data_IF_525175429115
#
_entry.id   IF_525175429115
#
_cell.length_a   1.000
_cell.length_b   1.000
_cell.length_c   1.000
_cell.angle_alpha   90.00
_cell.angle_beta   90.00
_cell.angle_gamma   90.00
#
_symmetry.space_group_name_H-M   'P 1'
#
loop_
_entity.id
_entity.type
_entity.pdbx_description
1 polymer ?
#
# COMPACT_ATOMS: atom_id res chain seq x y z
N UNK A 1 -10.18 28.33 24.24
CA UNK A 1 -8.88 27.59 24.32
C UNK A 1 -7.55 27.89 22.77
N UNK A 2 -6.88 29.24 23.68
CA UNK A 2 -6.03 29.06 22.58
C UNK A 2 -4.98 28.56 22.23
N UNK A 3 -4.72 28.50 20.97
CA UNK A 3 -3.53 27.48 20.11
C UNK A 3 -2.22 28.45 20.68
N UNK A 4 -1.59 27.95 21.45
CA UNK A 4 0.02 28.52 22.23
C UNK A 4 0.98 28.35 20.74
N UNK A 5 1.62 29.24 20.19
CA UNK A 5 2.58 28.95 18.94
C UNK A 5 3.75 28.19 19.34
N UNK A 6 3.73 27.00 19.07
CA UNK A 6 4.78 26.23 19.23
C UNK A 6 6.14 26.89 18.62
N UNK A 7 6.99 27.32 19.18
CA UNK A 7 8.34 27.31 18.12
C UNK A 7 8.95 26.81 17.58
N UNK A 8 9.27 26.99 16.54
CA UNK A 8 9.84 26.09 15.30
C UNK A 8 10.95 26.29 15.02
N UNK A 9 11.84 25.30 14.28
CA UNK A 9 13.45 25.61 14.04
C UNK A 9 13.76 24.90 12.35
N UNK A 10 14.32 25.76 12.03
CA UNK A 10 14.76 25.56 10.26
C UNK A 10 15.88 24.86 10.55
N UNK A 11 16.08 23.32 9.45
CA UNK A 11 17.58 23.48 9.01
C UNK A 11 18.21 24.17 8.18
N UNK A 12 19.35 24.58 8.41
CA UNK A 12 20.37 25.49 7.45
C UNK A 12 20.89 24.70 5.94
N UNK A 13 20.65 23.94 5.79
CA UNK A 13 21.09 23.09 4.85
C UNK A 13 19.68 22.62 3.88
N UNK A 14 18.77 22.13 4.16
CA UNK A 14 17.35 21.62 3.19
C UNK A 14 16.33 22.96 3.58
N UNK A 15 16.21 23.75 4.15
CA UNK A 15 15.40 24.43 4.79
C UNK A 15 14.22 23.52 6.28
N UNK A 16 14.32 22.38 6.09
CA UNK A 16 13.11 21.37 7.03
C UNK A 16 12.46 21.77 8.30
N UNK A 17 11.45 22.26 8.39
CA UNK A 17 11.10 22.54 9.70
C UNK A 17 10.71 21.67 11.16
N UNK A 18 11.08 22.12 12.00
CA UNK A 18 11.35 20.95 13.04
C UNK A 18 10.65 22.14 14.64
N UNK A 19 9.20 21.00 15.39
CA UNK A 19 8.91 21.36 16.48
C UNK A 19 9.97 21.73 17.50
N UNK A 20 10.28 22.86 18.13
CA UNK A 20 11.13 22.98 19.38
C UNK A 20 10.64 22.62 19.99
N UNK A 21 11.67 21.58 20.92
CA UNK A 21 11.25 20.90 22.08
C UNK A 21 12.31 21.56 23.13
N UNK A 22 12.15 21.70 24.64
CA UNK A 22 13.52 22.22 25.83
C UNK A 22 14.27 21.68 26.02
N UNK A 23 14.25 20.08 25.24
CA UNK A 23 15.12 19.00 25.55
C UNK A 23 16.52 19.09 24.14
N UNK A 24 16.32 20.13 23.25
CA UNK A 24 16.99 20.14 22.26
C UNK A 24 17.87 21.40 22.35
N UNK A 25 17.91 22.25 23.93
CA UNK A 25 18.68 22.87 24.04
C UNK A 25 19.85 22.97 24.15
N UNK A 26 20.93 23.38 23.16
CA UNK A 26 22.33 23.01 23.52
C UNK A 26 22.80 21.32 23.07
N UNK A 27 21.96 20.59 22.50
CA UNK A 27 22.41 19.93 21.53
C UNK A 27 22.54 19.61 20.00
N UNK A 28 23.42 18.99 19.55
CA UNK A 28 23.28 18.58 18.36
C UNK A 28 22.50 17.93 17.54
N UNK A 29 21.35 18.67 16.55
CA UNK A 29 20.44 17.81 16.25
C UNK A 29 21.33 17.51 14.56
N UNK A 30 20.20 15.90 14.27
CA UNK A 30 20.70 15.39 13.11
C UNK A 30 19.25 15.83 12.13
N UNK A 31 19.63 16.41 10.87
CA UNK A 31 18.64 16.61 10.11
C UNK A 31 18.89 15.16 9.25
N UNK A 32 17.48 14.72 8.32
CA UNK A 32 17.31 13.36 7.27
C UNK A 32 17.80 13.79 6.53
N UNK A 33 18.69 15.46 6.18
CA UNK A 33 19.34 15.35 5.29
C UNK A 33 20.72 14.81 5.27
N UNK A 34 21.25 14.21 6.77
CA UNK A 34 22.33 14.10 7.00
C UNK A 34 23.18 15.06 7.33
N UNK A 35 22.68 16.45 7.35
CA UNK A 35 23.45 17.28 8.12
C UNK A 35 23.30 17.10 9.26
N UNK A 36 24.02 17.73 10.17
CA UNK A 36 24.11 17.78 11.33
C UNK A 36 24.41 19.58 12.33
N UNK A 37 23.20 19.79 12.97
CA UNK A 37 23.24 21.52 13.00
C UNK A 37 22.98 22.13 14.93
N UNK A 38 23.48 23.07 15.39
CA UNK A 38 23.13 23.18 16.45
C UNK A 38 22.08 24.46 16.44
N UNK A 39 21.17 23.96 17.23
CA UNK A 39 19.91 25.25 16.75
C UNK A 39 19.88 26.43 17.55
N UNK A 40 19.87 27.40 16.63
CA UNK A 40 20.37 28.79 17.75
C UNK A 40 19.05 29.31 18.13
N UNK A 41 18.59 29.35 19.64
CA UNK A 41 17.69 29.49 20.82
C UNK A 41 16.67 30.08 19.62
N UNK A 42 15.32 30.14 19.62
CA UNK A 42 14.60 30.21 18.42
C UNK A 42 13.85 31.88 18.88
N UNK A 43 14.15 32.88 18.34
CA UNK A 43 14.02 34.03 18.69
C UNK A 43 12.08 34.39 18.61
N UNK A 44 11.30 34.51 19.63
CA UNK A 44 9.96 34.71 19.81
C UNK A 44 9.71 35.84 18.88
N UNK A 45 9.76 35.43 17.57
CA UNK A 45 9.12 36.40 16.28
C UNK A 45 7.95 36.76 16.55
N UNK A 46 7.30 37.56 16.95
CA UNK A 46 6.34 38.39 17.15
C UNK A 46 5.36 38.28 16.53
N UNK A 47 4.34 37.36 16.27
CA UNK A 47 3.32 37.58 14.46
C UNK A 47 2.92 39.22 14.23
N UNK A 48 2.80 40.04 14.88
CA UNK A 48 2.35 41.57 14.89
C UNK A 48 3.23 42.16 13.93
N UNK A 49 5.27 41.22 13.80
CA UNK A 49 5.65 42.40 13.73
C UNK A 49 6.04 42.37 12.04
N UNK A 50 5.71 41.82 10.94
CA UNK A 50 5.86 41.40 9.67
C UNK A 50 5.17 41.48 8.63
N UNK A 51 4.88 43.10 8.46
CA UNK A 51 4.24 43.44 7.25
C UNK A 51 5.14 43.75 6.50
N UNK A 52 6.13 42.82 5.92
CA UNK A 52 7.34 43.26 4.87
C UNK A 52 7.03 42.15 3.75
N UNK A 53 7.23 41.90 2.65
CA UNK A 53 6.88 41.06 1.83
C UNK A 53 8.22 40.45 1.46
N UNK A 54 8.39 39.12 1.22
CA UNK A 54 9.22 38.02 0.98
C UNK A 54 8.20 37.38 -0.05
N UNK A 55 8.12 37.44 -1.20
CA UNK A 55 8.08 36.17 -2.05
C UNK A 55 8.77 35.37 -2.76
N UNK A 56 9.24 34.20 -1.61
CA UNK A 56 9.78 33.04 -2.06
C UNK A 56 8.91 31.88 -2.51
N UNK A 57 8.80 31.31 -3.74
CA UNK A 57 8.06 30.29 -3.77
C UNK A 57 7.93 29.16 -3.01
N UNK A 58 7.49 28.56 -2.82
CA UNK A 58 6.57 27.66 -1.27
C UNK A 58 5.09 27.69 -2.34
N UNK A 59 5.38 26.53 -3.92
CA UNK A 59 3.95 26.47 -4.54
C UNK A 59 4.35 24.92 -4.29
N UNK A 60 5.29 24.43 -3.91
CA UNK A 60 4.87 22.70 -3.30
C UNK A 60 3.87 22.16 -2.47
N UNK A 61 3.55 23.23 -0.99
CA UNK A 61 3.08 23.29 -0.44
C UNK A 61 1.61 23.07 0.08
N UNK A 62 0.79 23.59 -0.75
CA UNK A 62 -0.49 24.20 -1.04
C UNK A 62 -1.50 22.89 -1.19
N UNK A 63 -1.48 21.78 -1.97
CA UNK A 63 -2.10 20.80 -2.50
C UNK A 63 -2.52 20.12 -1.41
N UNK A 64 -1.58 19.71 -0.16
CA UNK A 64 -1.57 18.90 1.22
C UNK A 64 -3.33 19.18 2.05
N UNK A 65 -3.35 20.40 1.46
CA UNK A 65 -4.65 21.38 2.41
C UNK A 65 -5.96 20.59 1.95
N UNK A 66 -6.33 20.48 1.21
CA UNK A 66 -7.37 19.91 0.19
C UNK A 66 -7.95 19.01 0.24
N UNK A 67 -7.21 17.89 0.76
CA UNK A 67 -7.96 16.25 0.50
C UNK A 67 -8.61 16.61 1.77
N UNK A 68 -9.86 16.15 1.79
CA UNK A 68 -10.85 16.50 2.60
C UNK A 68 -10.46 15.98 4.21
N UNK A 69 -10.38 16.99 5.38
CA UNK A 69 -9.55 16.26 6.49
C UNK A 69 -10.10 14.83 6.85
N UNK A 70 -9.35 13.91 7.32
CA UNK A 70 -9.67 12.80 8.00
C UNK A 70 -10.02 13.19 9.62
N UNK A 71 -11.28 12.56 9.27
CA UNK A 71 -12.36 12.98 10.77
C UNK A 71 -10.96 12.78 12.02
N UNK A 72 -11.36 13.67 13.63
CA UNK A 72 -10.56 13.42 14.19
C UNK A 72 -10.44 12.01 15.17
N UNK A 73 -11.36 11.45 14.51
CA UNK A 73 -11.07 9.79 14.88
C UNK A 73 -10.45 9.19 14.42
N UNK A 74 -10.41 9.11 12.77
CA UNK A 74 -9.38 8.92 11.91
C UNK A 74 -8.00 9.01 12.33
N UNK A 75 -7.78 10.45 12.14
CA UNK A 75 -6.39 11.17 13.08
C UNK A 75 -6.09 10.43 14.48
N UNK A 76 -6.61 10.09 15.69
CA UNK A 76 -6.61 9.81 16.30
C UNK A 76 -6.48 8.17 16.64
N UNK A 77 -6.81 7.49 15.92
CA UNK A 77 -6.49 6.24 15.57
C UNK A 77 -5.01 6.00 14.77
N UNK A 78 -4.94 6.64 13.65
CA UNK A 78 -3.28 6.69 12.98
C UNK A 78 -2.54 7.06 14.01
N UNK A 79 -2.89 8.08 14.61
CA UNK A 79 -1.58 8.54 15.77
C UNK A 79 -1.21 7.28 16.54
N UNK A 80 -2.31 6.95 17.29
CA UNK A 80 -2.51 5.28 18.18
C UNK A 80 -1.77 4.24 17.74
N UNK A 81 -1.90 3.83 16.48
CA UNK A 81 -1.11 2.91 15.75
C UNK A 81 0.31 2.98 15.30
N UNK A 82 0.62 4.35 15.30
CA UNK A 82 1.97 4.57 14.90
C UNK A 82 2.92 4.36 16.22
N UNK A 83 2.27 5.03 17.48
CA UNK A 83 2.94 5.00 18.54
C UNK A 83 3.00 3.50 19.14
N UNK A 84 2.57 2.70 18.97
CA UNK A 84 2.46 0.82 19.74
C UNK A 84 3.23 0.17 18.86
N UNK A 85 3.81 0.72 17.87
CA UNK A 85 5.02 -0.62 17.56
C UNK A 85 6.24 -0.19 16.92
N UNK A 86 7.63 -1.06 17.05
CA UNK A 86 8.73 -0.74 16.72
C UNK A 86 8.75 -0.61 14.84
N UNK A 87 8.41 0.33 14.20
CA UNK A 87 8.27 0.79 13.29
C UNK A 87 8.66 0.14 11.69
N UNK A 88 9.84 -0.27 12.05
CA UNK A 88 10.48 -1.21 11.54
C UNK A 88 9.71 -3.18 11.27
N UNK A 89 9.12 -3.34 12.26
CA UNK A 89 9.14 -4.77 12.08
C UNK A 89 7.90 -5.27 11.55
N UNK A 90 6.68 -4.28 11.76
CA UNK A 90 5.55 -4.18 10.69
C UNK A 90 5.73 -4.00 9.82
N UNK A 91 6.87 -3.06 9.23
CA UNK A 91 6.90 -2.81 7.61
C UNK A 91 7.26 -3.78 7.12
N UNK A 92 8.71 -4.37 7.52
CA UNK A 92 8.86 -5.82 6.95
C UNK A 92 8.86 -7.25 6.71
N UNK A 93 8.19 -7.45 8.10
CA UNK A 93 8.05 -8.97 9.04
C UNK A 93 6.44 -9.20 8.04
N UNK A 94 5.52 -8.29 8.16
CA UNK A 94 4.02 -8.79 7.80
C UNK A 94 4.51 -9.37 6.31
N UNK A 95 4.91 -8.31 5.51
CA UNK A 95 4.62 -8.32 3.93
C UNK A 95 6.06 -9.88 3.58
N UNK A 96 7.05 -10.11 4.35
CA UNK A 96 8.01 -11.16 4.44
C UNK A 96 7.31 -12.82 4.57
N UNK A 97 5.96 -12.17 5.57
CA UNK A 97 5.46 -13.34 6.19
C UNK A 97 4.37 -14.06 5.33
N UNK A 98 3.70 -12.96 4.48
CA UNK A 98 2.78 -13.10 3.59
C UNK A 98 3.14 -13.89 2.34
N UNK A 99 3.95 -13.47 2.17
CA UNK A 99 4.65 -14.07 0.61
C UNK A 99 4.13 -15.45 1.01
N UNK A 100 5.53 -16.64 1.94
CA UNK A 100 5.25 -17.57 1.78
C UNK A 100 4.11 -18.29 2.32
N UNK A 101 3.59 -18.02 2.79
CA UNK A 101 2.05 -18.22 3.36
C UNK A 101 0.97 -18.32 2.16
N UNK A 102 1.19 -16.96 1.42
CA UNK A 102 -0.02 -17.28 0.51
C UNK A 102 0.97 -18.40 -1.08
N UNK A 103 2.09 -18.81 -0.95
CA UNK A 103 2.40 -19.98 -1.40
C UNK A 103 2.21 -21.04 -1.12
N UNK A 104 2.45 -21.07 0.10
CA UNK A 104 1.86 -22.66 1.16
C UNK A 104 0.49 -22.67 1.00
N UNK A 105 -0.82 -21.43 0.96
CA UNK A 105 -1.88 -21.38 0.76
C UNK A 105 -2.29 -21.87 -0.93
N UNK A 106 -1.35 -20.99 -1.59
CA UNK A 106 -1.90 -21.73 -3.03
C UNK A 106 -1.75 -22.79 -4.03
N UNK A 107 -0.38 -23.88 -2.91
CA UNK A 107 -0.15 -25.37 -2.95
C UNK A 107 -1.08 -26.24 -2.80
N UNK A 108 -1.22 -25.93 -1.13
CA UNK A 108 -2.49 -26.75 -0.41
C UNK A 108 -3.77 -26.64 -1.07
N UNK A 109 -4.03 -25.51 -1.78
CA UNK A 109 -5.45 -25.47 -2.63
C UNK A 109 -5.48 -26.00 -3.66
N UNK A 110 -4.08 -25.94 -4.72
CA UNK A 110 -4.48 -26.71 -5.68
C UNK A 110 -4.38 -28.56 -5.73
N UNK A 111 -3.48 -28.78 -4.50
CA UNK A 111 -3.63 -30.33 -4.26
C UNK A 111 -5.15 -30.67 -3.69
N UNK A 112 -5.54 -29.76 -2.96
CA UNK A 112 -6.71 -29.79 -2.40
C UNK A 112 -7.97 -29.89 -3.73
N UNK A 113 -7.74 -29.33 -4.49
CA UNK A 113 -8.90 -29.03 -5.75
C UNK A 113 -8.75 -30.13 -6.58
N UNK A 114 -7.19 -30.61 -7.02
CA UNK A 114 -7.07 -31.55 -7.53
C UNK A 114 -7.02 -33.06 -7.36
N UNK A 115 -6.95 -32.99 -6.02
CA UNK A 115 -7.22 -34.49 -5.26
C UNK A 115 -5.77 -35.60 -5.32
N UNK A 116 -4.77 -34.67 -6.53
CA UNK A 116 -3.61 -35.36 -6.84
C UNK A 116 -2.75 -34.52 -6.42
N UNK A 117 -1.52 -34.86 -5.20
CA UNK A 117 -0.65 -34.14 -4.66
C UNK A 117 0.47 -33.27 -5.96
N UNK A 118 0.65 -34.38 -6.87
CA UNK A 118 2.03 -34.45 -8.45
C UNK A 118 1.05 -33.50 -8.68
N UNK A 119 -0.09 -33.57 -9.54
CA UNK A 119 -0.89 -32.74 -10.40
C UNK A 119 -1.23 -31.17 -9.50
N UNK A 120 -1.12 -30.91 -8.52
CA UNK A 120 -1.74 -29.80 -7.69
C UNK A 120 -0.29 -29.17 -7.77
N UNK A 121 0.36 -29.75 -6.73
CA UNK A 121 1.91 -29.07 -6.86
C UNK A 121 2.24 -28.54 -8.25
N UNK A 122 2.27 -29.06 -9.30
CA UNK A 122 2.83 -28.83 -10.19
C UNK A 122 1.82 -27.14 -10.72
N UNK A 123 0.61 -27.89 -11.02
CA UNK A 123 -0.42 -26.55 -11.47
C UNK A 123 -0.19 -25.43 -10.32
N UNK A 124 -0.24 -25.76 -8.96
CA UNK A 124 0.33 -23.95 -8.11
C UNK A 124 1.21 -23.63 -8.40
N UNK A 125 2.69 -24.14 -9.22
CA UNK A 125 3.97 -23.31 -9.67
C UNK A 125 3.63 -22.63 -10.94
N UNK A 126 2.75 -23.22 -11.61
CA UNK A 126 2.72 -23.09 -13.16
C UNK A 126 1.76 -21.02 -12.47
N UNK A 127 0.92 -21.02 -11.43
CA UNK A 127 -0.38 -20.41 -11.24
C UNK A 127 0.65 -19.31 -10.36
N UNK A 128 1.97 -19.82 -10.08
CA UNK A 128 2.45 -18.67 -8.96
C UNK A 128 3.70 -18.05 -10.45
N UNK A 129 4.46 -18.60 -11.01
CA UNK A 129 4.97 -18.13 -12.22
C UNK A 129 4.14 -16.76 -12.87
N UNK A 130 2.89 -17.39 -13.29
CA UNK A 130 2.25 -16.62 -14.45
C UNK A 130 1.79 -15.29 -13.43
N UNK A 131 1.38 -15.52 -12.01
CA UNK A 131 1.28 -14.27 -11.21
C UNK A 131 2.69 -13.16 -11.01
N UNK A 132 3.83 -13.99 -10.83
CA UNK A 132 5.03 -13.46 -10.53
C UNK A 132 5.46 -12.26 -12.21
N UNK A 133 5.03 -13.04 -13.21
CA UNK A 133 5.31 -12.75 -14.74
C UNK A 133 4.63 -11.55 -14.59
N UNK A 134 3.16 -11.28 -14.63
CA UNK A 134 1.68 -11.23 -15.43
C UNK A 134 1.53 -9.71 -13.66
N UNK A 135 1.39 -10.16 -12.65
CA UNK A 135 0.30 -9.37 -11.72
C UNK A 135 1.17 -8.81 -11.14
N UNK A 136 2.67 -8.77 -10.51
CA UNK A 136 3.40 -8.09 -10.09
C UNK A 136 3.57 -6.86 -10.86
N UNK A 137 4.19 -7.10 -12.15
CA UNK A 137 4.13 -5.85 -13.34
C UNK A 137 2.78 -4.91 -12.86
N UNK A 138 1.99 -5.74 -13.20
CA UNK A 138 0.58 -4.82 -12.99
C UNK A 138 0.23 -4.25 -12.41
N UNK A 139 0.17 -5.05 -10.57
CA UNK A 139 0.23 -4.18 -9.70
C UNK A 139 0.94 -3.25 -9.27
N UNK A 140 2.50 -2.92 -9.89
CA UNK A 140 3.03 -1.36 -10.08
C UNK A 140 2.79 -0.87 -10.60
N UNK A 141 2.21 -1.11 -12.01
CA UNK A 141 2.26 0.25 -12.64
C UNK A 141 0.65 0.63 -12.17
N UNK A 142 -0.27 -0.54 -11.40
CA UNK A 142 -1.56 0.66 -10.93
C UNK A 142 -1.04 0.92 -9.97
N UNK A 143 -0.37 1.15 -9.03
CA UNK A 143 -0.08 1.42 -7.92
C UNK A 143 0.87 3.25 -8.26
N UNK A 144 2.01 2.73 -9.19
CA UNK A 144 2.10 3.91 -9.90
C UNK A 144 1.09 5.03 -10.51
N UNK A 145 0.38 4.44 -11.32
CA UNK A 145 -0.69 5.11 -11.65
C UNK A 145 -1.87 6.22 -10.73
N UNK A 146 -2.04 5.08 -9.27
CA UNK A 146 -2.60 5.76 -8.36
C UNK A 146 -1.46 6.91 -8.05
N UNK A 147 -0.46 6.39 -7.78
CA UNK A 147 0.10 7.62 -7.18
C UNK A 147 0.26 8.87 -7.82
N UNK A 148 -0.16 8.69 -9.07
CA UNK A 148 0.07 9.93 -9.74
C UNK A 148 -1.13 10.83 -9.72
N UNK A 149 -1.88 10.02 -9.32
CA UNK A 149 -3.60 10.93 -9.70
C UNK A 149 -3.80 11.55 -8.41
N UNK A 150 -3.48 10.59 -6.95
CA UNK A 150 -3.73 10.95 -5.90
C UNK A 150 -2.68 11.46 -5.54
N UNK A 151 -1.42 12.40 -5.49
CA UNK A 151 -0.04 12.37 -5.13
C UNK A 151 0.36 11.73 -3.84
N UNK A 152 0.27 10.34 -4.20
CA UNK A 152 0.88 9.28 -3.05
C UNK A 152 2.36 9.75 -2.94
N UNK A 153 2.60 10.17 -1.94
CA UNK A 153 3.96 10.19 -0.98
C UNK A 153 4.10 8.39 -0.62
N UNK A 154 5.52 7.68 -1.28
CA UNK A 154 5.72 6.21 -1.10
C UNK A 154 7.08 6.62 -0.03
N UNK A 155 7.69 5.52 0.92
CA UNK A 155 7.97 5.33 1.22
C UNK A 155 9.51 4.19 0.60
N UNK A 156 10.39 4.48 0.96
CA UNK A 156 11.45 3.41 -0.02
C UNK A 156 10.63 2.23 -0.86
N UNK A 157 11.07 2.68 -2.17
CA UNK A 157 11.10 1.70 -3.01
C UNK A 157 11.17 0.26 -2.69
N UNK A 158 12.00 0.15 -2.01
CA UNK A 158 12.36 -1.79 -1.56
C UNK A 158 10.98 -2.22 -0.59
N UNK A 159 10.89 -1.33 0.18
CA UNK A 159 9.53 -0.87 1.11
C UNK A 159 8.29 -1.46 0.79
N UNK A 160 8.01 -0.36 -0.81
CA UNK A 160 6.92 -0.55 -1.35
C UNK A 160 6.89 -1.95 -2.25
N UNK A 161 7.86 -2.13 -2.68
CA UNK A 161 8.06 -3.58 -3.85
C UNK A 161 7.71 -4.78 -3.06
N UNK A 162 7.94 -4.84 -1.41
CA UNK A 162 7.48 -5.86 -0.35
C UNK A 162 6.61 -5.92 -0.44
N UNK A 163 6.03 -5.14 0.08
CA UNK A 163 4.66 -4.99 0.41
C UNK A 163 3.81 -5.43 -1.03
N UNK A 164 3.53 -4.39 -2.25
CA UNK A 164 3.45 -4.86 -3.58
C UNK A 164 2.89 -6.54 -3.99
N UNK A 165 4.52 -7.17 -3.43
CA UNK A 165 4.41 -8.75 -3.69
C UNK A 165 3.37 -9.30 -2.84
N UNK A 166 3.71 -8.75 -1.48
CA UNK A 166 3.17 -9.73 -0.19
C UNK A 166 1.38 -9.72 -0.75
N UNK A 167 1.06 -8.59 -1.32
CA UNK A 167 -0.17 -8.17 -1.77
C UNK A 167 -0.82 -9.03 -2.88
N UNK A 168 0.10 -9.44 -3.86
CA UNK A 168 -0.28 -9.99 -5.07
C UNK A 168 0.20 -11.77 -4.70
N UNK A 169 0.93 -11.94 -3.68
CA UNK A 169 0.83 -13.46 -3.17
C UNK A 169 -0.42 -13.90 -2.45
N UNK A 170 -0.96 -13.34 -1.10
CA UNK A 170 -1.57 -13.69 0.23
C UNK A 170 -2.81 -13.30 -0.06
N UNK A 171 -3.71 -12.26 -0.32
CA UNK A 171 -5.15 -11.89 -0.35
C UNK A 171 -5.48 -12.50 -2.11
N UNK A 172 -4.73 -12.53 -3.01
CA UNK A 172 -4.66 -12.96 -4.53
C UNK A 172 -4.56 -14.01 -4.52
N UNK A 173 -4.22 -14.77 -3.94
CA UNK A 173 -4.35 -16.33 -4.24
C UNK A 173 -5.62 -16.74 -3.38
N UNK A 174 -6.09 -16.00 -2.38
CA UNK A 174 -7.06 -16.53 -1.78
C UNK A 174 -8.42 -16.18 -2.69
N UNK A 175 -8.36 -14.93 -3.35
CA UNK A 175 -9.24 -14.93 -4.30
C UNK A 175 -9.37 -15.08 -5.80
N UNK A 176 -8.06 -16.09 -6.66
CA UNK A 176 -7.78 -16.44 -7.36
C UNK A 176 -8.57 -18.15 -7.47
N UNK A 177 -8.19 -18.53 -6.08
CA UNK A 177 -9.07 -20.22 -5.64
C UNK A 177 -10.54 -19.60 -6.04
N UNK A 178 -10.87 -18.65 -5.42
CA UNK A 178 -12.47 -18.60 -4.99
C UNK A 178 -13.42 -18.35 -6.43
N UNK A 179 -12.23 -17.68 -6.97
CA UNK A 179 -12.74 -17.16 -8.73
C UNK A 179 -12.64 -18.79 -9.22
N UNK A 180 -12.04 -19.24 -9.20
CA UNK A 180 -11.77 -20.88 -9.86
C UNK A 180 -13.16 -22.02 -9.23
N UNK A 181 -12.48 -22.13 -8.24
CA UNK A 181 -13.84 -22.56 -7.64
C UNK A 181 -15.50 -22.30 -7.69
N UNK A 182 -15.72 -20.86 -8.12
CA UNK A 182 -16.86 -21.01 -8.52
C UNK A 182 -16.84 -21.24 -9.89
N UNK A 183 -16.04 -21.01 -10.74
CA UNK A 183 -15.83 -21.19 -12.46
C UNK A 183 -16.17 -22.77 -12.45
N UNK A 184 -15.52 -23.30 -11.58
CA UNK A 184 -15.97 -25.20 -12.04
C UNK A 184 -16.75 -25.98 -11.58
N UNK A 185 -17.59 -24.82 -9.91
CA UNK A 185 -18.86 -25.50 -10.03
C UNK A 185 -20.15 -24.93 -10.87
N UNK A 186 -19.70 -23.80 -11.07
CA UNK A 186 -21.04 -22.97 -11.77
C UNK A 186 -21.17 -22.82 -13.05
N UNK A 187 -19.97 -22.89 -13.69
CA UNK A 187 -19.72 -22.78 -15.16
C UNK A 187 -18.86 -21.85 -15.47
N UNK A 188 -18.90 -21.06 -16.97
CA UNK A 188 -18.69 -19.57 -16.93
C UNK A 188 -19.58 -18.71 -17.20
N UNK A 189 -19.89 -17.45 -16.83
CA UNK A 189 -20.56 -16.90 -16.73
C UNK A 189 -20.39 -15.30 -16.48
N UNK A 190 -20.61 -14.24 -16.76
CA UNK A 190 -20.05 -13.11 -16.75
C UNK A 190 -19.87 -12.32 -15.24
N UNK A 191 -21.11 -12.92 -14.84
CA UNK A 191 -21.63 -12.87 -13.53
C UNK A 191 -21.09 -12.84 -12.37
N UNK A 192 -20.18 -13.69 -12.57
CA UNK A 192 -19.09 -14.48 -11.83
C UNK A 192 -18.22 -13.20 -11.07
N UNK A 193 -17.77 -12.42 -12.64
CA UNK A 193 -16.73 -11.48 -11.89
C UNK A 193 -17.23 -10.42 -11.12
N UNK A 194 -18.56 -9.81 -11.44
CA UNK A 194 -18.63 -8.77 -10.24
C UNK A 194 -18.73 -9.20 -9.05
N UNK A 195 -19.25 -10.92 -8.91
CA UNK A 195 -19.59 -11.82 -7.49
C UNK A 195 -18.05 -11.51 -7.04
N UNK A 196 -17.17 -11.90 -7.65
CA UNK A 196 -15.95 -11.96 -7.12
C UNK A 196 -15.47 -10.44 -6.75
N UNK A 197 -15.70 -9.43 -7.47
CA UNK A 197 -14.90 -8.01 -7.02
C UNK A 197 -15.41 -7.78 -5.91
N UNK A 198 -16.26 -8.19 -5.19
CA UNK A 198 -16.53 -8.29 -3.93
C UNK A 198 -15.60 -8.10 -2.60
N UNK A 199 -15.40 -10.13 -2.74
CA UNK A 199 -14.74 -10.57 -2.28
C UNK A 199 -13.20 -9.91 -1.84
N UNK A 200 -12.91 -9.67 -3.34
CA UNK A 200 -11.59 -9.26 -3.70
C UNK A 200 -11.21 -7.81 -3.20
N UNK A 201 -12.05 -7.03 -2.93
CA UNK A 201 -12.21 -5.51 -2.94
C UNK A 201 -12.04 -5.61 -0.89
N UNK A 202 -12.73 -6.53 -0.36
CA UNK A 202 -12.74 -7.25 1.14
C UNK A 202 -11.04 -7.73 1.08
N UNK A 203 -10.95 -8.65 0.80
CA UNK A 203 -10.09 -9.67 1.22
C UNK A 203 -8.27 -8.78 0.43
N UNK A 204 -8.57 -7.86 -0.45
CA UNK A 204 -7.23 -7.35 -1.21
C UNK A 204 -7.01 -5.80 -0.44
N UNK A 205 -8.08 -5.31 -0.15
CA UNK A 205 -8.34 -3.58 0.60
C UNK A 205 -8.52 -3.60 1.23
N UNK A 206 -8.39 -4.27 2.51
CA UNK A 206 -8.42 -4.26 3.99
C UNK A 206 -6.80 -4.35 4.16
N UNK A 207 -5.74 -4.94 3.79
CA UNK A 207 -4.29 -5.12 3.62
C UNK A 207 -3.71 -4.19 2.45
N UNK A 208 -4.26 -3.50 1.45
CA UNK A 208 -3.91 -2.26 1.03
C UNK A 208 -3.93 -1.07 1.89
N UNK A 209 -5.31 -0.60 2.34
CA UNK A 209 -5.44 0.11 3.12
C UNK A 209 -4.16 0.17 4.57
N UNK A 210 -4.28 -1.17 5.40
CA UNK A 210 -3.59 -1.28 6.08
C UNK A 210 -1.60 -0.94 5.78
N UNK A 211 -1.52 -1.63 5.16
CA UNK A 211 -0.42 -1.49 4.29
C UNK A 211 0.51 0.03 3.81
N UNK A 212 -0.37 0.16 3.09
CA UNK A 212 -0.38 1.86 2.68
C UNK A 212 -0.55 2.77 2.69
N UNK A 213 -1.19 2.71 4.07
CA UNK A 213 -2.17 3.95 4.47
C UNK A 213 -3.03 4.76 3.63
N UNK A 214 -3.23 4.20 2.29
CA UNK A 214 -4.20 4.66 1.94
C UNK A 214 -5.96 4.62 1.82
N UNK A 215 -6.25 5.67 1.74
CA UNK A 215 -7.87 6.21 2.01
C UNK A 215 -8.51 5.09 1.05
N UNK A 216 -9.56 4.84 2.01
CA UNK A 216 -10.75 3.59 1.25
C UNK A 216 -10.88 3.84 -0.46
N UNK A 217 -11.25 5.11 -0.67
CA UNK A 217 -11.18 5.40 -2.02
C UNK A 217 -10.48 5.14 -3.37
N UNK A 218 -8.85 5.46 -2.41
CA UNK A 218 -7.65 5.29 -3.32
C UNK A 218 -7.42 4.33 -3.28
N UNK A 219 -7.30 3.27 -2.05
CA UNK A 219 -7.29 1.48 -1.69
C UNK A 219 -8.37 1.14 -3.39
N UNK A 220 -9.75 1.15 -3.37
CA UNK A 220 -11.19 0.87 -4.36
C UNK A 220 -10.30 1.35 -5.68
N UNK A 221 -9.86 2.17 -6.33
CA UNK A 221 -9.10 2.17 -7.07
C UNK A 221 -7.80 1.60 -7.71
N UNK A 222 -7.34 1.52 -6.51
CA UNK A 222 -6.16 0.62 -7.14
C UNK A 222 -6.24 -0.71 -6.91
N UNK A 223 -7.60 -1.44 -5.76
CA UNK A 223 -7.91 -2.69 -6.30
C UNK A 223 -8.71 -2.87 -7.59
N UNK A 224 -9.78 -2.10 -8.42
CA UNK A 224 -10.01 -2.32 -9.79
C UNK A 224 -9.07 -2.34 -10.78
N UNK A 225 -8.30 -1.21 -10.42
CA UNK A 225 -6.99 -1.36 -11.48
C UNK A 225 -6.21 -2.68 -11.25
N UNK A 226 -6.09 -3.39 -10.48
CA UNK A 226 -5.47 -4.66 -10.21
C UNK A 226 -6.18 -5.55 -10.67
N UNK A 227 -7.37 -5.54 -10.34
CA UNK A 227 -8.79 -6.30 -11.03
C UNK A 227 -8.78 -7.03 -12.48
N UNK A 228 -8.86 -5.51 -12.96
CA UNK A 228 -9.37 -5.86 -14.47
C UNK A 228 -8.33 -6.42 -15.06
N UNK A 229 -7.28 -5.98 -15.47
CA UNK A 229 -6.49 -7.01 -15.98
C UNK A 229 -5.92 -8.66 -15.33
N UNK A 230 -6.53 -8.62 -14.15
CA UNK A 230 -5.95 -9.71 -13.58
C UNK A 230 -7.20 -10.55 -14.09
N UNK A 231 -8.56 -10.33 -13.88
CA UNK A 231 -9.76 -11.29 -14.48
C UNK A 231 -9.67 -11.30 -16.24
N UNK A 232 -9.21 -10.23 -17.12
CA UNK A 232 -8.62 -10.36 -18.17
C UNK A 232 -7.87 -11.64 -18.10
N UNK A 233 -6.91 -11.33 -17.79
CA UNK A 233 -5.70 -12.82 -17.95
C UNK A 233 -6.40 -13.97 -17.43
N UNK A 234 -7.27 -14.60 -16.53
CA UNK A 234 -7.54 -15.56 -16.19
C UNK A 234 -8.73 -15.85 -17.48
N UNK A 235 -9.38 -15.08 -18.02
CA UNK A 235 -10.84 -15.31 -18.96
C UNK A 235 -9.86 -15.67 -20.31
N UNK A 236 -8.85 -15.06 -20.26
CA UNK A 236 -8.01 -14.86 -22.00
C UNK A 236 -7.44 -16.58 -21.90
N UNK A 237 -6.73 -17.16 -20.71
CA UNK A 237 -6.22 -18.33 -19.95
C UNK A 237 -7.51 -19.30 -20.73
N UNK A 238 -8.17 -18.81 -19.87
CA UNK A 238 -9.45 -20.25 -20.07
C UNK A 238 -9.99 -20.31 -21.15
N UNK A 239 -9.98 -19.10 -22.28
CA UNK A 239 -10.40 -18.94 -23.39
C UNK A 239 -9.45 -19.78 -24.11
N UNK A 240 -8.12 -19.80 -24.04
CA UNK A 240 -7.15 -20.06 -24.85
C UNK A 240 -6.93 -21.66 -24.72
N UNK A 241 -6.95 -21.94 -23.21
CA UNK A 241 -6.99 -23.66 -22.91
C UNK A 241 -8.14 -24.02 -22.41
N UNK A 242 -8.82 -23.92 -22.60
CA UNK A 242 -10.31 -24.34 -22.39
C UNK A 242 -10.47 -25.91 -21.55
N UNK A 243 -9.73 -26.92 -22.47
CA UNK A 243 -9.43 -28.25 -22.19
C UNK A 243 -7.94 -28.45 -21.14
N UNK A 244 -7.48 -27.94 -20.75
CA UNK A 244 -6.91 -27.69 -19.49
C UNK A 244 -7.65 -26.86 -18.24
N UNK A 245 -8.55 -25.93 -18.18
CA UNK A 245 -9.56 -25.60 -17.02
C UNK A 245 -10.62 -27.00 -17.15
N UNK A 246 -10.95 -27.60 -17.91
CA UNK A 246 -11.66 -29.06 -18.11
C UNK A 246 -11.41 -29.91 -17.36
N UNK A 247 -9.92 -30.14 -17.44
CA UNK A 247 -8.80 -31.25 -16.94
C UNK A 247 -8.91 -31.22 -15.48
N UNK A 248 -8.53 -29.81 -15.00
CA UNK A 248 -8.25 -29.57 -13.54
C UNK A 248 -9.44 -29.79 -12.24
N UNK A 249 -11.05 -29.70 -13.08
CA UNK A 249 -12.10 -29.74 -12.13
C UNK A 249 -13.06 -30.44 -13.01
#
# INVERSE_FOLDING_TARGET
MSSEARPTVSCPSCGKVYVWKPQFMGKELGCKCGHDFRPVTPQVVDPHAATGGVETSTQFGLYAQASGGKSAVARALEERVDDITPSKVKAWYIPLVCIPIGWLVTIGLMIFLTGDPSKGSFIAVEVIMIQMIVFIPTAIWALLFVADWFDLAFSDFKTTLLKIAALTFLPAAICDVLLVQIMAIAGFDHWYLVACLAPYLFLCGVPVGLMFAMQLNEASIFLVLLFIPRAAAYFGLATIFPDYFQNIF
#
